data_IF_576557217721
#
_entry.id   IF_576557217721
#
_cell.length_a   1.000
_cell.length_b   1.000
_cell.length_c   1.000
_cell.angle_alpha   90.00
_cell.angle_beta   90.00
_cell.angle_gamma   90.00
#
_symmetry.space_group_name_H-M   'P 1'
#
loop_
_entity.id
_entity.type
_entity.pdbx_description
1 polymer ?
#
# COMPACT_ATOMS: atom_id res chain seq x y z
N UNK A 1 11.72 -19.82 -26.01
CA UNK A 1 13.10 -18.93 -25.71
C UNK A 1 13.23 -18.59 -24.51
N UNK A 2 14.49 -18.73 -23.97
CA UNK A 2 14.77 -18.53 -22.80
C UNK A 2 14.10 -17.55 -21.76
N UNK A 3 13.33 -18.69 -20.37
CA UNK A 3 12.72 -17.90 -19.89
C UNK A 3 13.88 -17.82 -18.89
N UNK A 4 14.44 -16.74 -18.44
CA UNK A 4 15.74 -16.26 -17.52
C UNK A 4 15.46 -16.12 -16.32
N UNK A 5 15.46 -16.65 -15.27
CA UNK A 5 15.33 -16.66 -13.69
C UNK A 5 16.38 -15.80 -13.14
N UNK A 6 15.53 -14.66 -12.65
CA UNK A 6 15.65 -13.77 -11.02
C UNK A 6 14.65 -13.84 -10.62
N UNK A 7 14.04 -14.38 -9.21
CA UNK A 7 13.23 -13.69 -8.54
C UNK A 7 13.32 -14.03 -7.13
N UNK A 8 14.55 -12.93 -7.03
CA UNK A 8 15.41 -13.52 -5.44
C UNK A 8 15.23 -12.09 -4.61
N UNK A 9 14.22 -12.46 -3.45
CA UNK A 9 14.13 -11.63 -1.96
C UNK A 9 13.60 -10.62 -1.88
N UNK A 10 13.14 -10.74 -0.88
CA UNK A 10 12.18 -9.79 -0.23
C UNK A 10 10.65 -9.11 -0.68
N UNK A 11 9.95 -9.34 0.12
CA UNK A 11 9.24 -8.87 1.36
C UNK A 11 8.70 -8.00 1.57
N UNK A 12 7.56 -8.06 1.89
CA UNK A 12 6.64 -6.56 2.34
C UNK A 12 5.80 -5.99 0.66
N UNK A 13 4.65 -5.98 0.82
CA UNK A 13 3.69 -5.86 0.13
C UNK A 13 3.48 -5.42 -1.24
N UNK A 14 2.87 -6.51 -2.35
CA UNK A 14 2.86 -6.19 -3.43
C UNK A 14 1.80 -5.40 -3.45
N UNK A 15 1.92 -4.23 -3.40
CA UNK A 15 0.68 -4.03 -3.78
C UNK A 15 0.93 -3.02 -5.64
N UNK A 16 0.20 -4.15 -5.78
CA UNK A 16 -0.56 -4.11 -7.30
C UNK A 16 -1.21 -2.96 -7.45
N UNK A 17 -1.26 -1.72 -7.88
CA UNK A 17 -2.07 -0.80 -8.32
C UNK A 17 -2.38 -1.06 -9.59
N UNK A 18 -3.70 -1.02 -9.33
CA UNK A 18 -4.12 -1.21 -10.72
C UNK A 18 -4.70 0.85 -11.13
N UNK A 19 -4.16 1.18 -11.56
CA UNK A 19 -4.76 2.33 -12.19
C UNK A 19 -5.96 2.39 -13.16
N UNK A 20 -7.34 2.67 -12.22
CA UNK A 20 -8.23 2.99 -13.22
C UNK A 20 -7.99 4.76 -13.55
N UNK A 21 -7.24 5.01 -15.09
CA UNK A 21 -6.94 6.31 -14.83
C UNK A 21 -8.67 6.43 -15.59
N UNK A 22 -9.82 7.55 -14.67
CA UNK A 22 -10.96 7.48 -15.48
C UNK A 22 -10.21 8.86 -15.67
N UNK A 23 -9.26 9.03 -16.91
CA UNK A 23 -9.36 10.49 -17.94
C UNK A 23 -10.71 11.31 -18.36
N UNK A 24 -11.37 12.16 -17.87
CA UNK A 24 -12.19 12.94 -18.79
C UNK A 24 -11.00 13.65 -19.52
N UNK A 25 -11.22 13.50 -20.55
CA UNK A 25 -10.05 13.99 -21.81
C UNK A 25 -11.24 15.26 -22.55
N UNK A 26 -10.67 15.92 -21.79
CA UNK A 26 -10.89 17.52 -22.53
C UNK A 26 -9.76 17.54 -23.55
N UNK A 27 -10.60 17.49 -24.69
CA UNK A 27 -9.68 17.48 -26.00
C UNK A 27 -9.47 19.18 -26.24
N UNK A 28 -8.15 18.91 -27.03
CA UNK A 28 -8.16 20.50 -27.20
C UNK A 28 -9.22 20.80 -27.91
N UNK A 29 -9.36 22.57 -27.55
CA UNK A 29 -10.21 22.72 -28.84
C UNK A 29 -9.59 23.93 -29.15
N UNK A 30 -9.22 23.67 -30.93
CA UNK A 30 -9.23 24.42 -31.69
C UNK A 30 -10.45 25.45 -32.24
N UNK A 31 -10.14 26.96 -32.22
CA UNK A 31 -11.48 28.00 -32.13
C UNK A 31 -12.08 27.99 -33.54
N UNK A 32 -13.65 26.87 -33.72
CA UNK A 32 -13.90 27.61 -34.49
C UNK A 32 -15.72 28.71 -34.36
N UNK A 33 -16.28 29.24 -35.34
CA UNK A 33 -17.52 30.30 -34.36
C UNK A 33 -18.84 28.93 -34.07
N UNK A 34 -19.32 30.01 -33.59
CA UNK A 34 -20.98 28.65 -32.88
C UNK A 34 -21.86 28.96 -33.54
N UNK A 35 -22.29 27.35 -33.79
CA UNK A 35 -23.49 26.97 -33.97
C UNK A 35 -24.41 26.24 -32.82
N UNK A 36 -25.60 26.49 -33.10
CA UNK A 36 -26.45 26.14 -32.45
C UNK A 36 -26.39 24.69 -31.35
N UNK A 37 -26.60 24.78 -29.92
CA UNK A 37 -26.34 23.86 -29.27
C UNK A 37 -27.46 22.78 -29.06
N UNK A 38 -27.23 21.53 -30.28
CA UNK A 38 -27.33 20.38 -29.73
C UNK A 38 -26.96 20.10 -28.26
N UNK A 39 -28.27 19.35 -27.04
CA UNK A 39 -27.96 19.00 -25.99
C UNK A 39 -27.26 17.36 -26.36
N UNK A 40 -25.82 17.88 -25.74
CA UNK A 40 -24.58 16.70 -25.35
C UNK A 40 -24.98 15.99 -24.30
N UNK A 41 -25.38 14.56 -24.96
CA UNK A 41 -26.14 13.69 -24.03
C UNK A 41 -24.90 13.17 -23.11
N UNK A 42 -25.50 13.79 -21.66
CA UNK A 42 -24.61 13.24 -20.52
C UNK A 42 -23.52 12.00 -20.54
N UNK A 43 -22.63 11.68 -21.12
CA UNK A 43 -21.76 10.36 -20.32
C UNK A 43 -22.26 9.92 -18.99
N UNK A 44 -22.69 8.81 -18.78
CA UNK A 44 -23.37 8.31 -17.74
C UNK A 44 -21.60 7.89 -17.01
N UNK A 45 -21.85 8.35 -15.72
CA UNK A 45 -20.24 8.30 -14.82
C UNK A 45 -19.98 6.67 -15.33
N UNK A 46 -18.66 6.60 -15.72
CA UNK A 46 -18.74 5.11 -15.58
C UNK A 46 -18.37 4.96 -14.60
N UNK A 47 -19.15 3.00 -14.42
CA UNK A 47 -19.22 2.27 -13.16
C UNK A 47 -18.08 2.44 -12.34
N UNK A 48 -17.37 2.27 -11.33
CA UNK A 48 -16.10 1.82 -10.55
C UNK A 48 -16.13 0.19 -10.86
N UNK A 49 -15.18 0.22 -11.16
CA UNK A 49 -14.60 -1.39 -11.81
C UNK A 49 -14.83 -2.35 -9.70
N UNK A 50 -14.82 -3.42 -10.41
CA UNK A 50 -14.32 -4.69 -9.26
C UNK A 50 -12.71 -4.75 -9.02
N UNK A 51 -12.51 -5.18 -7.90
CA UNK A 51 -11.28 -4.98 -7.21
C UNK A 51 -10.41 -6.55 -7.98
N UNK A 52 -9.64 -5.98 -8.73
CA UNK A 52 -8.21 -7.24 -9.26
C UNK A 52 -8.09 -7.85 -8.09
N UNK A 53 -8.32 -9.02 -8.37
CA UNK A 53 -7.31 -10.37 -7.73
C UNK A 53 -6.78 -11.19 -8.86
N UNK A 54 -5.01 -11.54 -8.25
CA UNK A 54 -4.45 -12.15 -8.70
C UNK A 54 -4.64 -13.52 -8.77
N UNK A 55 -4.84 -14.73 -8.97
CA UNK A 55 -4.77 -16.10 -8.77
C UNK A 55 -3.44 -16.55 -8.26
N UNK A 56 -3.46 -16.86 -7.17
CA UNK A 56 -2.31 -16.85 -6.30
C UNK A 56 -1.24 -18.49 -6.71
N UNK A 57 -2.25 -19.39 -7.21
CA UNK A 57 -1.78 -20.52 -8.28
C UNK A 57 -1.07 -20.54 -9.00
N UNK A 58 -1.31 -19.50 -9.94
CA UNK A 58 -0.31 -18.91 -11.12
C UNK A 58 1.19 -18.12 -10.90
N UNK A 59 0.85 -18.09 -9.66
CA UNK A 59 2.85 -16.85 -8.88
C UNK A 59 3.20 -18.44 -8.49
N UNK A 60 4.65 -18.52 -8.71
CA UNK A 60 5.56 -19.04 -7.86
C UNK A 60 5.69 -18.80 -6.28
N UNK A 61 5.24 -19.08 -5.80
CA UNK A 61 5.31 -18.68 -4.17
C UNK A 61 6.46 -20.17 -3.29
N UNK A 62 7.13 -20.45 -3.69
CA UNK A 62 7.86 -21.50 -3.08
C UNK A 62 8.84 -20.78 -2.10
N UNK A 63 9.44 -19.71 -2.57
CA UNK A 63 10.25 -18.97 -2.32
C UNK A 63 10.20 -18.11 -0.49
N UNK A 64 8.83 -18.07 -0.79
CA UNK A 64 7.63 -16.74 0.63
C UNK A 64 7.80 -18.07 1.76
N UNK A 65 7.36 -19.65 0.83
CA UNK A 65 6.55 -20.48 1.79
C UNK A 65 8.03 -21.21 2.46
N UNK A 66 9.23 -21.28 2.20
CA UNK A 66 10.19 -21.59 2.37
C UNK A 66 10.73 -20.89 3.70
N UNK A 67 10.55 -19.31 3.59
CA UNK A 67 10.79 -18.40 4.37
C UNK A 67 9.37 -18.24 5.44
N UNK A 68 8.86 -19.09 5.46
CA UNK A 68 7.24 -18.84 6.34
C UNK A 68 6.78 -18.45 6.25
N UNK A 69 6.17 -16.92 4.88
CA UNK A 69 5.70 -16.44 4.85
C UNK A 69 4.93 -16.63 3.66
N UNK A 70 3.61 -15.60 3.47
CA UNK A 70 2.58 -15.99 2.69
C UNK A 70 2.55 -14.96 1.88
N UNK A 71 2.26 -14.85 0.55
CA UNK A 71 1.63 -13.70 -0.38
C UNK A 71 0.66 -13.30 0.29
N UNK A 72 0.22 -11.80 0.38
CA UNK A 72 -0.68 -11.19 0.87
C UNK A 72 -1.09 -10.37 -0.58
N UNK A 73 -1.84 -9.79 -1.05
CA UNK A 73 -2.33 -9.04 -1.64
C UNK A 73 -3.25 -8.38 -1.52
N UNK A 74 -3.32 -7.04 -1.63
CA UNK A 74 -4.26 -5.82 -1.02
C UNK A 74 -4.87 -5.30 -2.83
N UNK A 75 -6.07 -4.55 -2.59
CA UNK A 75 -6.69 -3.88 -3.48
C UNK A 75 -6.68 -2.63 -3.04
N UNK A 76 -6.31 -1.36 -3.79
CA UNK A 76 -6.40 -0.37 -4.14
C UNK A 76 -6.78 0.51 -5.60
N UNK A 77 -8.18 1.08 -5.11
CA UNK A 77 -8.51 1.95 -5.91
C UNK A 77 -7.45 3.77 -5.52
N UNK A 78 -7.25 4.35 -7.02
CA UNK A 78 -6.45 5.51 -7.16
C UNK A 78 -7.81 6.41 -8.20
N UNK A 79 -8.38 7.59 -7.60
CA UNK A 79 -8.84 8.66 -8.08
C UNK A 79 -8.41 9.86 -8.38
N UNK A 80 -8.76 9.94 -9.72
CA UNK A 80 -7.50 11.94 -10.22
C UNK A 80 -8.68 12.52 -9.94
N UNK A 81 -8.66 13.53 -9.48
CA UNK A 81 -9.72 14.63 -8.92
C UNK A 81 -9.76 15.78 -9.12
N UNK A 82 -10.19 16.45 -10.04
CA UNK A 82 -10.33 17.64 -10.29
C UNK A 82 -11.38 18.48 -10.33
N UNK A 83 -12.62 17.82 -9.72
CA UNK A 83 -13.66 18.50 -9.66
C UNK A 83 -14.45 18.32 -8.31
N UNK A 84 -15.01 19.43 -7.22
CA UNK A 84 -15.23 18.84 -5.58
C UNK A 84 -16.46 18.11 -5.95
N UNK A 85 -17.27 18.47 -6.87
CA UNK A 85 -18.46 17.33 -6.84
C UNK A 85 -18.27 16.10 -7.22
N UNK A 86 -17.64 15.86 -8.01
CA UNK A 86 -17.20 14.46 -8.33
C UNK A 86 -16.46 13.58 -7.08
N UNK A 87 -16.09 13.72 -5.87
CA UNK A 87 -15.16 14.11 -4.98
C UNK A 87 -16.33 13.55 -3.54
N UNK A 88 -18.30 14.06 -4.02
CA UNK A 88 -18.66 13.59 -3.23
C UNK A 88 -19.58 12.12 -3.86
N UNK A 89 -19.58 12.32 -5.24
CA UNK A 89 -20.37 11.07 -5.39
C UNK A 89 -19.22 10.14 -5.23
N UNK A 90 -18.15 10.39 -5.33
CA UNK A 90 -16.97 9.20 -5.36
C UNK A 90 -17.38 8.44 -3.69
N UNK A 91 -17.06 9.17 -2.79
CA UNK A 91 -16.85 8.95 -1.88
C UNK A 91 -18.57 8.26 -0.95
N UNK A 92 -19.24 8.47 -2.53
CA UNK A 92 -20.69 7.53 -1.43
C UNK A 92 -21.27 6.63 -2.19
N UNK A 93 -20.37 6.43 -2.78
CA UNK A 93 -20.25 4.89 -3.75
C UNK A 93 -20.05 3.98 -3.05
N UNK A 94 -20.97 2.61 -3.18
CA UNK A 94 -20.86 1.48 -2.33
C UNK A 94 -19.58 0.72 -2.65
N UNK A 95 -19.33 0.30 -3.83
CA UNK A 95 -18.05 -0.14 -4.47
C UNK A 95 -16.80 0.25 -3.79
N UNK A 96 -16.96 1.59 -3.56
CA UNK A 96 -15.26 1.61 -2.60
C UNK A 96 -14.96 0.82 -1.26
N UNK A 97 -16.28 0.25 -0.64
CA UNK A 97 -16.23 -0.76 0.64
C UNK A 97 -15.74 -2.30 0.26
N UNK A 98 -15.89 -2.58 -1.61
CA UNK A 98 -15.07 -3.61 -1.61
C UNK A 98 -13.49 -3.56 -1.71
N UNK A 99 -12.98 -2.67 -2.10
CA UNK A 99 -11.21 -2.19 -2.07
C UNK A 99 -10.86 -2.44 -0.39
N UNK A 100 -9.70 -2.40 -0.51
CA UNK A 100 -9.20 -2.48 1.35
C UNK A 100 -8.12 -1.19 1.01
N UNK A 101 -8.01 -0.42 0.01
CA UNK A 101 -6.98 0.98 0.31
C UNK A 101 -7.67 2.19 -0.01
N UNK A 102 -8.18 3.09 -0.12
CA UNK A 102 -8.35 4.47 -1.04
C UNK A 102 -7.11 5.53 -0.87
N UNK A 103 -6.81 4.86 -2.56
CA UNK A 103 -6.46 6.62 -2.77
C UNK A 103 -7.08 7.87 -3.37
N UNK A 104 -6.14 9.04 -3.45
CA UNK A 104 -6.88 10.48 -3.89
C UNK A 104 -5.57 10.97 -4.47
N UNK A 105 -5.61 11.75 -5.96
CA UNK A 105 -4.85 12.42 -6.16
C UNK A 105 -5.65 13.80 -6.67
N UNK A 106 -5.65 14.75 -5.87
CA UNK A 106 -6.17 16.26 -6.03
C UNK A 106 -5.17 16.73 -7.31
N UNK A 107 -6.18 17.36 -8.25
CA UNK A 107 -5.53 18.04 -9.40
C UNK A 107 -5.54 19.63 -9.18
N UNK A 108 -6.11 19.93 -7.85
CA UNK A 108 -6.51 21.60 -7.93
C UNK A 108 -6.18 21.93 -5.99
N UNK A 109 -5.91 22.92 -5.45
CA UNK A 109 -5.59 23.50 -4.30
C UNK A 109 -6.90 23.50 -3.71
N UNK A 110 -8.42 23.72 -4.34
CA UNK A 110 -9.21 23.56 -3.71
C UNK A 110 -10.25 22.58 -3.59
N UNK A 111 -9.54 21.19 -4.30
CA UNK A 111 -9.69 19.62 -3.72
C UNK A 111 -9.08 19.19 -2.31
N UNK A 112 -7.79 19.56 -2.39
CA UNK A 112 -6.99 19.59 -1.51
C UNK A 112 -7.93 20.15 -0.26
N UNK A 113 -7.71 21.21 0.00
CA UNK A 113 -9.14 21.38 0.92
C UNK A 113 -10.36 21.04 1.60
N UNK A 114 -10.53 20.44 0.46
CA UNK A 114 -12.39 19.53 1.23
C UNK A 114 -11.35 18.46 1.07
N UNK A 115 -10.46 17.92 0.57
CA UNK A 115 -10.10 16.24 1.45
C UNK A 115 -9.15 16.72 2.99
N UNK A 116 -8.90 17.85 3.07
CA UNK A 116 -8.45 18.07 4.45
C UNK A 116 -9.52 17.61 5.65
N UNK A 117 -10.66 18.39 5.12
CA UNK A 117 -11.82 17.79 6.11
C UNK A 117 -12.51 16.84 5.87
N UNK A 118 -12.36 15.45 4.63
CA UNK A 118 -12.46 14.62 4.67
C UNK A 118 -11.62 13.19 4.82
N UNK A 119 -10.53 13.73 5.71
CA UNK A 119 -9.30 12.37 6.06
C UNK A 119 -9.95 11.13 6.28
N UNK A 120 -10.88 11.38 6.86
CA UNK A 120 -11.52 9.71 7.21
C UNK A 120 -12.28 8.45 5.79
N UNK A 121 -11.96 9.33 4.60
CA UNK A 121 -12.60 8.55 3.56
C UNK A 121 -11.35 7.97 2.49
N UNK A 122 -10.40 8.28 2.96
CA UNK A 122 -8.95 8.04 1.81
C UNK A 122 -7.85 7.83 3.02
N UNK A 123 -6.96 6.88 2.85
CA UNK A 123 -5.52 6.39 3.37
C UNK A 123 -4.50 7.04 2.80
N UNK A 124 -4.26 7.32 1.56
CA UNK A 124 -3.19 7.79 0.56
C UNK A 124 -3.31 8.80 -0.21
N UNK A 125 -2.44 10.13 -0.33
CA UNK A 125 -2.53 11.21 -1.10
C UNK A 125 -1.53 11.04 -2.19
N UNK A 126 -1.85 10.52 -3.48
CA UNK A 126 -0.69 10.37 -4.44
C UNK A 126 -0.52 11.72 -5.46
N UNK A 127 0.13 12.06 -6.15
CA UNK A 127 0.00 13.11 -7.26
C UNK A 127 0.40 12.99 -8.33
N UNK A 128 0.55 13.81 -9.43
CA UNK A 128 1.29 13.36 -10.90
C UNK A 128 2.87 13.61 -10.54
N UNK A 129 4.17 12.60 -10.77
CA UNK A 129 5.07 12.82 -10.42
C UNK A 129 5.62 13.23 -11.86
N UNK A 130 5.60 13.27 -12.96
CA UNK A 130 6.30 13.85 -14.19
C UNK A 130 5.50 15.23 -14.79
N UNK A 131 4.70 15.94 -13.50
CA UNK A 131 4.19 17.55 -13.43
C UNK A 131 4.95 18.42 -12.27
N UNK A 132 4.65 19.20 -12.56
CA UNK A 132 4.79 20.24 -11.40
C UNK A 132 3.53 20.34 -10.70
N UNK A 133 3.37 19.98 -9.61
CA UNK A 133 2.17 19.89 -8.14
C UNK A 133 2.25 21.36 -7.48
N UNK A 134 1.46 22.42 -7.88
CA UNK A 134 1.40 23.67 -7.04
C UNK A 134 1.07 23.45 -5.54
N UNK A 135 0.50 22.55 -4.80
CA UNK A 135 -0.41 22.12 -3.63
C UNK A 135 0.61 21.78 -2.85
N UNK A 136 1.71 21.25 -3.61
CA UNK A 136 2.97 20.09 -2.93
C UNK A 136 3.58 22.14 -2.17
N UNK A 137 3.22 22.88 -2.28
CA UNK A 137 4.42 24.22 -1.43
C UNK A 137 3.17 24.40 -0.07
N UNK A 138 1.73 24.00 0.40
CA UNK A 138 1.00 24.07 1.12
C UNK A 138 1.30 23.59 2.12
N UNK A 139 2.67 23.44 2.98
CA UNK A 139 2.68 22.77 3.91
C UNK A 139 2.07 22.58 5.33
N UNK A 140 1.41 23.69 5.74
CA UNK A 140 0.29 23.24 6.60
C UNK A 140 -1.09 22.78 6.66
N UNK A 141 -1.03 22.59 5.13
CA UNK A 141 -2.12 21.91 5.07
C UNK A 141 -1.83 20.09 4.93
N UNK A 142 -1.26 20.09 4.13
CA UNK A 142 -0.08 18.52 4.24
C UNK A 142 0.22 17.90 5.23
N UNK A 143 0.79 18.82 6.20
CA UNK A 143 0.85 18.60 7.82
C UNK A 143 -0.52 18.14 8.32
N UNK A 144 -1.50 18.79 8.59
CA UNK A 144 -2.82 18.77 9.01
C UNK A 144 -3.33 17.31 8.14
N UNK A 145 -3.51 16.97 7.24
CA UNK A 145 -3.47 15.97 6.41
C UNK A 145 -2.66 14.18 7.31
N UNK A 146 -1.27 14.84 7.59
CA UNK A 146 -0.73 13.41 7.57
C UNK A 146 -0.75 13.79 9.48
N UNK A 147 -1.56 14.56 9.92
CA UNK A 147 -1.97 14.39 11.24
C UNK A 147 -2.99 13.54 11.84
N UNK A 148 -4.34 13.50 11.24
CA UNK A 148 -4.98 12.73 11.15
C UNK A 148 -4.89 11.30 10.49
N UNK A 149 -3.59 11.05 10.34
CA UNK A 149 -3.18 9.60 10.10
C UNK A 149 -3.00 9.30 8.43
N UNK A 150 -3.33 10.24 7.65
CA UNK A 150 -2.85 9.80 6.32
C UNK A 150 -1.67 10.14 5.62
N UNK A 151 -1.49 9.10 4.66
CA UNK A 151 0.23 9.16 4.15
C UNK A 151 0.30 9.11 2.78
N UNK A 152 1.16 10.73 2.47
CA UNK A 152 1.47 10.57 1.09
C UNK A 152 2.11 9.39 0.45
N UNK A 153 2.32 9.41 -0.71
CA UNK A 153 2.99 8.54 -1.63
C UNK A 153 3.97 9.25 -2.56
N UNK A 154 5.03 8.82 -2.77
CA UNK A 154 6.08 9.15 -3.69
C UNK A 154 6.07 7.91 -4.53
N UNK A 155 5.86 8.03 -6.18
CA UNK A 155 6.03 6.64 -7.01
C UNK A 155 7.56 7.19 -7.72
N UNK A 156 8.38 5.83 -7.86
CA UNK A 156 9.72 6.15 -8.70
C UNK A 156 9.92 5.85 -10.20
N UNK A 157 8.93 5.11 -10.56
CA UNK A 157 8.67 4.35 -12.04
C UNK A 157 8.57 5.22 -12.88
N UNK A 158 8.74 7.05 -13.00
CA UNK A 158 8.03 7.82 -13.33
C UNK A 158 9.77 8.87 -13.93
N UNK A 159 10.51 8.29 -12.95
CA UNK A 159 12.22 8.87 -12.85
C UNK A 159 13.05 7.71 -13.55
N UNK A 160 12.38 7.07 -13.98
CA UNK A 160 13.51 5.50 -14.96
C UNK A 160 13.49 6.46 -16.20
N UNK A 161 12.16 6.72 -16.81
CA UNK A 161 11.98 7.12 -18.79
C UNK A 161 12.96 8.28 -18.72
N UNK A 162 12.10 8.96 -18.92
CA UNK A 162 12.52 11.25 -19.38
C UNK A 162 13.25 11.81 -17.90
N UNK A 163 14.28 12.21 -18.53
CA UNK A 163 15.20 13.39 -17.80
C UNK A 163 14.41 14.20 -17.11
N UNK A 164 13.59 14.68 -18.20
CA UNK A 164 12.50 15.70 -17.28
C UNK A 164 11.43 15.29 -16.07
N UNK A 165 10.89 14.48 -16.81
CA UNK A 165 10.41 13.44 -15.64
C UNK A 165 10.99 13.23 -14.15
N UNK A 166 12.24 12.73 -14.64
CA UNK A 166 13.05 12.43 -13.05
C UNK A 166 13.22 13.52 -12.57
N UNK A 167 13.44 14.97 -13.14
CA UNK A 167 14.02 15.98 -11.96
C UNK A 167 12.37 16.26 -11.76
N UNK A 168 11.67 16.47 -12.22
CA UNK A 168 10.30 17.03 -11.44
C UNK A 168 9.79 15.74 -10.39
N UNK A 169 9.98 14.63 -10.61
CA UNK A 169 9.72 13.75 -9.57
C UNK A 169 11.06 14.08 -8.12
N UNK A 170 11.86 14.33 -8.71
CA UNK A 170 13.08 14.38 -7.59
C UNK A 170 13.01 16.23 -6.97
N UNK A 171 12.67 16.76 -7.37
CA UNK A 171 12.26 18.23 -6.76
C UNK A 171 10.76 18.60 -5.88
N UNK A 172 9.66 17.55 -6.69
CA UNK A 172 8.42 17.51 -6.17
C UNK A 172 8.90 16.85 -4.81
N UNK A 173 9.51 15.56 -4.84
CA UNK A 173 9.83 14.43 -3.63
C UNK A 173 10.23 15.43 -2.62
N UNK A 174 11.31 16.19 -2.80
CA UNK A 174 11.84 17.42 -1.64
C UNK A 174 11.03 18.04 -1.22
N UNK A 175 10.29 18.66 -2.32
CA UNK A 175 9.26 19.94 -1.43
C UNK A 175 8.17 18.85 -0.81
N UNK A 176 8.32 17.67 -0.61
CA UNK A 176 7.06 16.71 -0.02
C UNK A 176 7.14 16.25 1.42
N UNK A 177 8.58 16.24 1.29
CA UNK A 177 9.69 15.82 2.23
C UNK A 177 10.26 16.45 3.30
N UNK A 178 10.07 17.91 2.83
CA UNK A 178 10.14 19.39 3.58
C UNK A 178 9.05 19.41 4.28
N UNK A 179 7.89 19.79 3.85
CA UNK A 179 6.56 20.07 4.16
C UNK A 179 5.96 18.60 5.46
N UNK A 180 6.25 17.54 4.72
CA UNK A 180 5.92 16.48 6.01
C UNK A 180 6.66 16.25 6.85
N UNK A 181 7.49 16.90 6.97
CA UNK A 181 8.84 17.00 8.60
C UNK A 181 9.45 15.34 8.06
N UNK A 182 9.45 15.01 6.87
CA UNK A 182 10.08 13.40 6.45
C UNK A 182 9.24 12.29 7.28
N UNK A 183 8.16 12.52 7.25
CA UNK A 183 7.29 11.78 7.68
C UNK A 183 6.18 11.59 7.30
N UNK A 184 5.48 10.12 7.39
CA UNK A 184 4.28 9.98 6.73
C UNK A 184 4.20 9.58 5.14
N UNK A 185 4.94 9.05 4.74
CA UNK A 185 5.41 9.01 3.02
C UNK A 185 6.06 7.83 2.76
N UNK A 186 4.89 7.21 1.90
CA UNK A 186 5.39 5.87 1.40
C UNK A 186 6.44 5.60 0.08
N UNK A 187 7.32 5.01 0.07
CA UNK A 187 7.40 4.74 -1.36
C UNK A 187 7.77 4.09 -2.34
N UNK A 188 7.02 3.73 -3.68
CA UNK A 188 6.21 3.07 -4.27
C UNK A 188 7.06 2.80 -5.35
N UNK A 189 6.84 1.67 -6.23
CA UNK A 189 6.96 1.44 -7.61
C UNK A 189 6.68 2.52 -8.90
N UNK A 190 5.35 2.55 -8.67
CA UNK A 190 4.26 2.83 -9.71
C UNK A 190 4.35 2.27 -10.88
N UNK A 191 5.21 1.26 -11.28
CA UNK A 191 5.85 0.63 -12.27
C UNK A 191 4.52 0.02 -13.46
N UNK A 192 4.50 0.63 -14.02
CA UNK A 192 3.90 -0.30 -15.25
C UNK A 192 3.94 -1.26 -16.15
N UNK A 193 5.16 -1.84 -16.20
CA UNK A 193 6.35 -2.81 -17.01
C UNK A 193 6.95 -3.49 -15.84
N UNK A 194 7.14 -4.51 -16.04
CA UNK A 194 7.92 -5.37 -15.19
C UNK A 194 9.84 -4.64 -15.04
N UNK A 195 10.24 -4.19 -16.26
CA UNK A 195 11.33 -3.48 -16.19
C UNK A 195 11.93 -2.48 -15.18
N UNK A 196 10.42 -1.72 -15.08
CA UNK A 196 10.47 -0.54 -14.13
C UNK A 196 10.75 -0.83 -12.76
N UNK A 197 10.81 -2.16 -12.26
CA UNK A 197 10.66 -3.04 -10.57
C UNK A 197 12.25 -2.57 -10.20
N UNK A 198 12.27 -2.27 -9.12
CA UNK A 198 13.18 -2.66 -8.61
C UNK A 198 13.56 -3.23 -7.18
N UNK A 199 14.48 -3.31 -6.98
CA UNK A 199 14.70 -4.67 -5.33
C UNK A 199 14.61 -3.53 -4.68
N UNK A 200 13.90 -3.74 -3.03
CA UNK A 200 13.55 -2.56 -2.09
C UNK A 200 14.89 -1.82 -1.64
N UNK A 201 16.19 -2.71 -1.55
CA UNK A 201 17.32 -1.99 -1.54
C UNK A 201 17.83 -0.77 -2.21
N UNK A 202 17.60 -1.04 -3.98
CA UNK A 202 17.70 -0.33 -4.96
C UNK A 202 16.54 1.00 -4.55
N UNK A 203 15.22 0.65 -4.57
CA UNK A 203 14.19 1.84 -4.38
C UNK A 203 14.80 2.24 -3.06
N UNK A 204 15.24 2.10 -1.66
CA UNK A 204 16.00 2.59 -1.07
C UNK A 204 16.43 3.77 -1.33
N UNK A 205 18.07 3.31 -2.08
CA UNK A 205 19.20 4.52 -2.37
C UNK A 205 18.59 5.01 -4.02
N UNK A 206 16.65 5.31 -4.32
CA UNK A 206 16.75 6.42 -5.06
C UNK A 206 16.17 7.19 -4.22
N UNK A 207 15.48 6.63 -3.05
CA UNK A 207 14.88 7.95 -1.81
C UNK A 207 16.40 8.62 -1.28
N UNK A 208 17.32 8.29 -0.86
CA UNK A 208 18.59 8.97 -0.48
C UNK A 208 19.08 10.23 -2.08
N UNK A 209 18.25 10.08 -2.99
CA UNK A 209 18.45 11.18 -4.10
C UNK A 209 17.35 12.22 -3.74
N UNK A 210 16.45 11.97 -2.85
CA UNK A 210 15.49 12.86 -2.66
C UNK A 210 15.94 13.27 -1.49
N UNK A 211 16.61 13.15 -0.68
CA UNK A 211 17.34 13.90 0.38
C UNK A 211 16.91 12.76 1.44
N UNK A 212 16.27 12.07 1.64
CA UNK A 212 16.46 11.07 2.73
C UNK A 212 17.86 10.28 3.22
N UNK A 213 18.30 10.30 4.44
CA UNK A 213 19.71 9.61 4.97
C UNK A 213 19.30 8.09 4.68
N UNK A 214 20.35 7.62 4.22
CA UNK A 214 19.99 5.99 4.16
C UNK A 214 19.78 5.10 5.32
N UNK A 215 20.25 5.91 6.67
CA UNK A 215 19.61 5.01 7.61
C UNK A 215 18.47 5.30 8.72
N UNK A 216 17.51 6.26 7.58
CA UNK A 216 15.74 6.23 8.00
C UNK A 216 15.01 6.18 6.74
N UNK A 217 16.08 5.63 5.70
CA UNK A 217 15.13 5.36 4.93
C UNK A 217 14.38 3.75 4.97
N UNK A 218 14.33 3.02 6.08
CA UNK A 218 13.76 2.02 5.67
C UNK A 218 12.07 1.96 6.17
N UNK A 219 11.77 2.79 6.64
CA UNK A 219 10.58 2.88 7.27
C UNK A 219 9.47 3.60 6.45
N UNK A 220 10.01 3.99 5.04
CA UNK A 220 9.28 4.34 3.90
C UNK A 220 9.03 3.40 2.80
N UNK A 221 9.40 2.32 3.06
CA UNK A 221 9.29 0.72 2.28
C UNK A 221 8.36 -0.17 3.26
N UNK A 222 8.85 0.30 4.59
CA UNK A 222 8.18 -1.17 5.60
C UNK A 222 7.40 -0.69 6.56
N UNK A 223 7.42 0.16 7.28
CA UNK A 223 6.86 0.81 8.42
C UNK A 223 5.22 1.97 7.79
N UNK A 224 5.38 3.23 7.08
CA UNK A 224 4.10 3.61 6.46
C UNK A 224 3.63 2.48 5.83
N UNK A 225 3.76 1.68 4.71
CA UNK A 225 2.84 0.95 4.61
C UNK A 225 2.10 0.35 5.11
N UNK A 226 2.85 -0.42 6.42
CA UNK A 226 2.33 -1.24 7.78
C UNK A 226 1.00 -0.48 8.16
N UNK A 227 1.50 0.66 8.36
CA UNK A 227 0.38 1.73 9.01
C UNK A 227 -0.71 2.12 8.38
N UNK A 228 -0.50 2.16 6.77
CA UNK A 228 -1.73 2.75 6.08
C UNK A 228 -2.64 1.08 5.75
N UNK A 229 -1.91 -0.07 6.03
CA UNK A 229 -2.72 -1.36 5.57
C UNK A 229 -3.40 -1.10 7.22
N UNK A 230 -3.29 -0.96 8.30
CA UNK A 230 -3.82 -1.22 9.64
C UNK A 230 -4.78 -0.11 9.78
N UNK A 231 -5.25 0.87 9.77
CA UNK A 231 -5.70 2.10 8.71
C UNK A 231 -6.61 1.57 7.67
N UNK A 232 -6.53 1.17 6.67
CA UNK A 232 -7.30 0.60 5.96
C UNK A 232 -8.71 -0.58 6.42
N UNK A 233 -7.78 -1.42 7.08
CA UNK A 233 -8.56 -2.87 8.06
C UNK A 233 -9.47 -2.16 9.35
N UNK A 234 -8.62 -0.70 9.74
CA UNK A 234 -9.75 0.13 11.32
C UNK A 234 -10.43 0.55 10.83
N UNK A 235 -10.81 0.95 9.15
CA UNK A 235 -11.95 1.87 8.99
C UNK A 235 -13.33 0.38 8.45
N UNK A 236 -12.70 -0.95 8.32
CA UNK A 236 -13.89 -1.75 8.05
C UNK A 236 -14.17 -2.24 9.50
N UNK A 237 -13.38 -1.69 10.49
CA UNK A 237 -14.43 -2.08 12.01
C UNK A 237 -15.13 -0.79 12.50
N UNK A 238 -15.45 -0.55 13.54
CA UNK A 238 -16.16 0.31 14.20
C UNK A 238 -14.78 0.92 14.91
N UNK A 239 -15.09 2.01 15.17
CA UNK A 239 -13.98 3.15 16.53
C UNK A 239 -14.38 2.35 17.80
N UNK A 240 -13.12 2.10 18.57
CA UNK A 240 -12.85 1.61 19.38
C UNK A 240 -13.29 -0.34 18.96
N UNK A 241 -13.17 -0.78 18.55
CA UNK A 241 -13.62 -2.07 18.16
C UNK A 241 -12.16 -2.94 17.97
N UNK A 242 -12.45 -4.07 18.16
CA UNK A 242 -10.83 -5.05 18.18
C UNK A 242 -11.83 -5.88 17.04
N UNK A 243 -11.37 -6.23 16.01
CA UNK A 243 -11.53 -7.41 15.00
C UNK A 243 -10.34 -8.51 15.19
N UNK A 244 -11.72 -9.54 15.68
CA UNK A 244 -10.67 -10.87 16.22
C UNK A 244 -10.85 -11.85 15.08
N UNK A 245 -9.60 -12.04 14.48
CA UNK A 245 -9.60 -13.06 13.02
C UNK A 245 -9.55 -14.29 13.79
N UNK A 246 -9.59 -15.65 13.82
CA UNK A 246 -9.23 -16.85 13.79
C UNK A 246 -7.59 -17.14 13.65
N UNK A 247 -6.71 -17.56 14.36
CA UNK A 247 -5.05 -17.85 14.08
C UNK A 247 -4.88 -18.89 12.52
N UNK A 248 -5.64 -19.54 12.34
CA UNK A 248 -5.78 -20.10 11.37
C UNK A 248 -5.92 -19.28 9.71
N UNK A 249 -6.18 -18.40 9.98
CA UNK A 249 -6.40 -16.46 9.15
C UNK A 249 -5.27 -15.75 9.12
N UNK A 250 -4.65 -15.61 10.10
CA UNK A 250 -3.16 -15.18 10.61
C UNK A 250 -1.79 -15.99 9.94
N UNK A 251 -1.49 -16.46 9.13
CA UNK A 251 -0.23 -16.96 9.10
C UNK A 251 0.80 -16.41 10.15
N UNK A 252 1.11 -16.76 11.18
CA UNK A 252 2.18 -16.71 12.29
C UNK A 252 3.34 -17.48 12.03
N UNK A 253 4.48 -16.54 12.34
CA UNK A 253 5.31 -17.73 12.36
C UNK A 253 5.44 -19.15 13.38
N UNK A 254 4.52 -19.12 14.33
CA UNK A 254 4.37 -20.06 14.80
C UNK A 254 3.76 -21.05 14.50
N UNK A 255 2.57 -21.04 13.32
CA UNK A 255 1.66 -21.95 12.34
C UNK A 255 3.30 -23.03 11.82
N UNK A 256 4.35 -22.15 11.63
CA UNK A 256 5.26 -23.02 10.28
C UNK A 256 5.82 -23.38 11.48
N UNK A 257 6.11 -23.34 13.05
CA UNK A 257 6.63 -24.49 14.18
C UNK A 257 5.66 -25.47 14.17
N UNK A 258 4.20 -25.58 13.91
CA UNK A 258 3.78 -26.76 14.16
C UNK A 258 3.73 -27.94 12.74
N UNK A 259 3.50 -26.78 11.54
CA UNK A 259 3.90 -27.44 10.33
C UNK A 259 5.19 -27.78 9.55
N UNK A 260 6.24 -27.38 10.52
CA UNK A 260 7.75 -28.01 10.23
C UNK A 260 7.72 -29.20 11.53
N UNK A 261 7.35 -28.81 12.77
CA UNK A 261 7.35 -29.71 13.54
C UNK A 261 6.18 -31.37 13.33
N UNK A 262 5.44 -30.87 12.55
CA UNK A 262 4.53 -32.27 11.79
C UNK A 262 5.03 -32.89 10.67
N UNK A 263 6.26 -32.05 9.92
CA UNK A 263 7.23 -32.58 8.97
C UNK A 263 8.44 -33.32 9.55
N UNK A 264 8.72 -32.65 10.53
CA UNK A 264 10.24 -33.69 11.14
C UNK A 264 9.46 -35.20 11.70
N UNK A 265 8.20 -34.68 12.45
CA UNK A 265 7.86 -35.87 13.35
C UNK A 265 7.52 -36.90 12.06
N UNK A 266 7.07 -36.57 10.83
CA UNK A 266 7.32 -37.78 9.85
C UNK A 266 8.47 -38.65 9.33
N UNK A 267 9.60 -38.03 9.66
CA UNK A 267 10.91 -38.40 9.76
C UNK A 267 10.79 -39.46 10.87
N UNK A 268 11.33 -41.50 10.33
CA UNK A 268 11.50 -41.76 11.42
C UNK A 268 12.52 -42.06 12.47
N UNK A 269 13.49 -41.01 12.50
CA UNK A 269 14.78 -41.01 12.96
C UNK A 269 14.87 -40.10 13.70
N UNK A 270 13.98 -38.50 13.68
CA UNK A 270 13.53 -37.68 13.85
C UNK A 270 12.47 -38.13 14.99
N UNK A 271 11.60 -38.75 15.02
CA UNK A 271 10.19 -39.07 16.01
C UNK A 271 11.22 -39.87 17.16
N UNK A 272 11.64 -41.13 16.85
CA UNK A 272 12.65 -41.39 17.42
C UNK A 272 13.83 -41.37 18.55
N UNK A 273 14.00 -39.79 18.25
CA UNK A 273 15.01 -38.70 18.94
C UNK A 273 14.37 -38.13 19.82
N UNK A 274 12.70 -37.69 19.30
CA UNK A 274 12.02 -36.91 20.73
C UNK A 274 11.01 -37.52 21.38
N UNK A 275 11.38 -39.18 20.95
CA UNK A 275 10.39 -39.84 22.35
C UNK A 275 11.29 -40.38 23.51
N UNK A 276 12.97 -40.42 23.00
CA UNK A 276 13.67 -40.82 23.58
C UNK A 276 14.42 -39.53 24.26
N UNK A 277 14.02 -38.22 24.24
CA UNK A 277 14.43 -37.15 25.30
C UNK A 277 13.39 -37.00 26.69
N UNK A 278 13.66 -37.78 27.89
CA UNK A 278 12.57 -37.75 28.94
C UNK A 278 12.17 -36.21 29.35
N UNK A 279 10.95 -36.40 29.37
CA UNK A 279 9.98 -35.48 29.49
C UNK A 279 10.66 -34.27 31.16
N UNK A 280 11.67 -33.28 30.80
CA UNK A 280 12.18 -32.78 31.71
C UNK A 280 10.93 -32.05 32.69
N UNK A 281 10.64 -32.66 33.73
CA UNK A 281 9.65 -32.61 35.07
C UNK A 281 9.67 -30.86 34.97
N UNK A 282 8.84 -30.09 34.51
CA UNK A 282 8.11 -28.89 34.71
C UNK A 282 6.71 -29.05 34.90
N UNK A 283 6.40 -29.85 35.95
CA UNK A 283 5.19 -29.53 36.77
C UNK A 283 4.94 -30.42 37.79
N UNK A 284 5.65 -30.20 39.23
CA UNK A 284 5.49 -30.61 40.44
C UNK A 284 5.99 -29.96 41.75
N UNK A 285 5.48 -28.55 41.64
CA UNK A 285 6.33 -27.39 42.82
C UNK A 285 4.84 -26.33 42.74
N UNK A 286 4.03 -26.62 42.59
CA UNK A 286 3.17 -25.76 43.22
C UNK A 286 1.65 -25.53 43.65
N UNK A 287 1.53 -26.38 44.02
CA UNK A 287 0.26 -27.34 44.29
C UNK A 287 0.28 -27.92 45.75
N UNK A 288 0.78 -27.61 47.27
CA UNK A 288 1.06 -28.39 48.25
C UNK A 288 1.66 -27.63 49.33
N UNK A 289 1.26 -26.24 49.67
CA UNK A 289 0.58 -25.05 50.76
C UNK A 289 -0.49 -24.69 50.50
N UNK A 290 -1.30 -25.37 51.12
CA UNK A 290 -2.73 -25.10 51.52
C UNK A 290 -3.49 -25.86 52.29
N UNK A 291 -3.57 -26.41 53.16
CA UNK A 291 -3.69 -26.53 54.29
C UNK A 291 -3.13 -27.60 55.44
N UNK A 292 -3.15 -26.79 56.40
CA UNK A 292 -2.18 -27.32 58.13
C UNK A 292 -1.15 -26.33 58.52
N UNK A 293 -1.58 -25.29 59.05
CA UNK A 293 -1.63 -25.08 60.49
C UNK A 293 -2.23 -23.73 60.67
#
# INVERSE_FOLDING_TARGET
>A
MQISKTFTALQTLMLHLFRISSEATSADETQEPPVKRQKKTLKKPEPIPDPYIVDVKKVDVTVLESNGKRLRQFSRITVSLNEQNALHNFFNNSQLKKYDLIAVRPGSDAILNTLQRKTDFFDIVTYEQSSKTGWLMMSKKIEAIRDEGVVFEISYASALGDSYARRMMLSNGRFLMQALRRRGIIFSSGARDVIDLRAPYDALNMLCLIGVDSKFARPYLSDYPKSVLLRGESKRSLRGCIAVHSVNAVPSSNLIEAAALSRLLKVPEFRLQVERVPATKKAQSKEETETKC
#
